data_IF_339081110960
#
_entry.id   IF_339081110960
#
_cell.length_a   1.000
_cell.length_b   1.000
_cell.length_c   1.000
_cell.angle_alpha   90.00
_cell.angle_beta   90.00
_cell.angle_gamma   90.00
#
_symmetry.space_group_name_H-M   'P 1'
#
loop_
_entity.id
_entity.type
_entity.pdbx_description
1 polymer ?
#
# COMPACT_ATOMS: atom_id res chain seq x y z
N UNK A 1 -38.91 -58.78 -10.34
CA UNK A 1 -38.37 -57.59 -9.70
C UNK A 1 -37.10 -57.79 -9.29
N UNK A 2 -36.10 -57.79 -10.22
CA UNK A 2 -35.21 -56.03 -10.80
C UNK A 2 -34.40 -55.66 -9.57
N UNK A 3 -33.42 -55.33 -10.01
CA UNK A 3 -32.30 -55.17 -10.70
C UNK A 3 -31.07 -55.00 -10.17
N UNK A 4 -29.61 -55.40 -11.23
CA UNK A 4 -28.51 -55.56 -11.12
C UNK A 4 -28.02 -54.24 -11.86
N UNK A 5 -27.53 -53.74 -11.18
CA UNK A 5 -26.79 -52.20 -11.89
C UNK A 5 -25.84 -52.77 -12.66
N UNK A 6 -25.67 -52.47 -14.03
CA UNK A 6 -24.82 -52.16 -15.23
C UNK A 6 -24.21 -50.71 -14.72
N UNK A 7 -22.76 -50.91 -15.14
CA UNK A 7 -22.09 -49.23 -15.32
C UNK A 7 -21.47 -49.55 -16.56
N UNK A 8 -22.03 -47.85 -17.48
CA UNK A 8 -21.88 -47.83 -18.80
C UNK A 8 -20.89 -47.08 -18.73
N UNK A 9 -19.87 -47.35 -19.24
CA UNK A 9 -18.59 -46.13 -19.73
C UNK A 9 -18.81 -45.84 -20.81
N UNK A 10 -19.31 -45.32 -20.92
CA UNK A 10 -19.77 -44.58 -22.25
C UNK A 10 -19.88 -42.81 -22.90
N UNK A 11 -19.93 -41.92 -21.37
CA UNK A 11 -20.18 -40.53 -21.94
C UNK A 11 -18.85 -39.80 -21.38
N UNK A 12 -18.00 -39.75 -21.94
CA UNK A 12 -16.54 -39.12 -21.53
C UNK A 12 -16.47 -38.68 -23.15
N UNK A 13 -16.80 -38.97 -24.18
CA UNK A 13 -16.03 -38.60 -25.87
C UNK A 13 -16.96 -37.70 -26.16
N UNK A 14 -18.16 -36.76 -25.61
CA UNK A 14 -18.79 -35.37 -25.99
C UNK A 14 -18.39 -34.27 -25.41
N UNK A 15 -17.88 -34.13 -24.85
CA UNK A 15 -17.96 -32.77 -24.08
C UNK A 15 -16.27 -32.01 -24.49
N UNK A 16 -15.72 -32.33 -25.42
CA UNK A 16 -14.49 -32.19 -25.94
C UNK A 16 -14.25 -31.21 -27.25
N UNK A 17 -15.49 -31.85 -28.05
CA UNK A 17 -16.01 -30.55 -29.64
C UNK A 17 -16.29 -29.74 -29.16
N UNK A 18 -17.03 -29.29 -27.66
CA UNK A 18 -18.00 -28.18 -27.87
C UNK A 18 -16.97 -26.77 -27.42
N UNK A 19 -15.99 -26.76 -26.97
CA UNK A 19 -15.13 -25.92 -26.53
C UNK A 19 -14.05 -25.17 -27.62
N UNK A 20 -14.25 -25.71 -28.90
CA UNK A 20 -13.45 -25.08 -29.51
C UNK A 20 -14.10 -24.52 -30.78
N UNK A 21 -15.38 -24.15 -30.72
CA UNK A 21 -15.99 -23.30 -31.59
C UNK A 21 -16.03 -21.55 -31.20
N UNK A 22 -16.08 -21.37 -29.94
CA UNK A 22 -16.10 -20.37 -29.39
C UNK A 22 -14.78 -19.37 -29.32
N UNK A 23 -13.58 -19.96 -29.63
CA UNK A 23 -12.50 -19.41 -29.55
C UNK A 23 -12.48 -18.33 -31.47
N UNK A 24 -13.02 -18.94 -32.43
CA UNK A 24 -12.77 -18.17 -33.42
C UNK A 24 -13.66 -17.14 -33.94
N UNK A 25 -14.69 -16.52 -32.48
CA UNK A 25 -16.44 -15.67 -33.17
C UNK A 25 -14.81 -14.12 -32.67
N UNK A 26 -13.99 -14.46 -31.93
CA UNK A 26 -13.26 -12.63 -31.43
C UNK A 26 -12.40 -12.65 -32.43
N UNK A 27 -12.00 -13.06 -33.08
CA UNK A 27 -10.92 -12.54 -34.28
C UNK A 27 -11.39 -12.20 -35.17
N UNK A 28 -12.58 -11.51 -35.59
CA UNK A 28 -13.36 -11.06 -36.78
C UNK A 28 -13.76 -9.65 -36.35
N UNK A 29 -13.50 -9.55 -34.58
CA UNK A 29 -14.12 -7.82 -34.88
C UNK A 29 -12.94 -6.73 -34.99
N UNK A 30 -12.03 -7.23 -34.74
CA UNK A 30 -10.89 -6.14 -34.55
C UNK A 30 -10.21 -5.43 -36.30
N UNK A 31 -10.56 -5.77 -37.36
CA UNK A 31 -10.49 -5.72 -38.78
C UNK A 31 -11.34 -4.83 -39.44
N UNK A 32 -12.17 -3.89 -38.99
CA UNK A 32 -12.89 -2.95 -39.56
C UNK A 32 -12.74 -1.67 -39.35
N UNK A 33 -12.11 -0.76 -39.14
CA UNK A 33 -12.28 0.53 -38.85
C UNK A 33 -10.52 1.45 -39.21
N UNK A 34 -11.02 1.40 -40.49
CA UNK A 34 -9.62 2.03 -40.73
C UNK A 34 -9.59 2.73 -41.71
N UNK A 35 -9.66 3.96 -42.26
CA UNK A 35 -9.48 4.93 -43.75
C UNK A 35 -11.28 5.70 -43.89
N UNK A 36 -11.24 7.09 -43.46
CA UNK A 36 -10.04 8.25 -43.72
C UNK A 36 -11.67 9.32 -43.16
N UNK A 37 -11.13 10.59 -43.54
CA UNK A 37 -9.92 11.67 -43.87
C UNK A 37 -9.79 13.15 -43.35
N UNK A 38 -9.06 13.76 -43.41
CA UNK A 38 -8.23 15.00 -42.66
C UNK A 38 -9.44 16.09 -43.51
N UNK A 39 -9.52 17.07 -42.08
CA UNK A 39 -10.10 18.65 -42.24
C UNK A 39 -9.24 19.02 -41.15
N UNK A 40 -8.71 20.45 -42.14
CA UNK A 40 -7.84 21.24 -41.77
C UNK A 40 -9.15 22.52 -41.62
N UNK A 41 -9.22 22.66 -39.95
CA UNK A 41 -9.24 24.79 -39.73
C UNK A 41 -8.56 24.83 -39.05
N UNK A 42 -7.71 25.68 -38.06
CA UNK A 42 -7.80 27.21 -37.48
C UNK A 42 -8.10 27.53 -36.58
N UNK A 43 -7.30 27.93 -35.69
CA UNK A 43 -7.00 29.07 -34.27
C UNK A 43 -7.99 28.95 -33.71
N UNK A 44 -7.33 28.56 -32.05
CA UNK A 44 -7.86 29.02 -31.16
C UNK A 44 -6.98 28.42 -29.94
N UNK A 45 -6.24 29.37 -29.25
CA UNK A 45 -5.28 28.85 -27.83
C UNK A 45 -6.45 28.75 -27.06
N UNK A 46 -6.15 27.48 -26.29
CA UNK A 46 -7.45 27.49 -25.27
C UNK A 46 -6.62 26.88 -23.96
N UNK A 47 -6.66 27.55 -22.95
CA UNK A 47 -6.06 27.54 -21.58
C UNK A 47 -6.69 26.07 -20.98
N UNK A 48 -5.54 25.11 -20.26
CA UNK A 48 -6.71 24.82 -19.07
C UNK A 48 -7.80 24.84 -18.27
N UNK A 49 -8.78 24.36 -17.96
CA UNK A 49 -9.82 24.86 -17.09
C UNK A 49 -9.53 25.21 -15.76
N UNK A 50 -10.37 26.85 -15.92
CA UNK A 50 -10.26 27.28 -14.46
C UNK A 50 -11.13 26.92 -13.79
N UNK A 51 -10.92 26.52 -12.47
CA UNK A 51 -11.60 25.75 -11.81
C UNK A 51 -12.34 27.18 -10.35
N UNK A 52 -13.10 27.76 -10.88
CA UNK A 52 -13.86 29.32 -9.91
C UNK A 52 -14.43 28.60 -9.01
N UNK A 53 -13.39 28.77 -7.84
CA UNK A 53 -14.39 28.46 -6.08
C UNK A 53 -14.35 29.75 -5.87
N UNK A 54 -15.66 30.11 -5.58
CA UNK A 54 -16.06 31.60 -5.41
C UNK A 54 -16.42 31.45 -3.80
N UNK A 55 -15.47 32.26 -3.35
CA UNK A 55 -15.33 32.80 -1.97
C UNK A 55 -16.48 32.88 -1.09
N UNK A 56 -17.08 31.88 0.07
CA UNK A 56 -17.73 32.89 1.24
C UNK A 56 -16.45 32.43 2.26
N UNK A 57 -16.13 33.55 2.52
CA UNK A 57 -14.85 33.69 4.04
C UNK A 57 -15.86 33.70 5.05
N UNK A 58 -15.24 32.72 6.39
CA UNK A 58 -15.28 33.10 7.75
C UNK A 58 -14.94 31.70 8.23
N UNK A 59 -13.43 31.51 9.06
CA UNK A 59 -13.39 31.10 10.37
C UNK A 59 -12.26 29.77 9.36
N UNK A 60 -11.23 29.51 9.27
CA UNK A 60 -9.89 28.80 10.21
C UNK A 60 -9.04 28.44 9.06
N UNK A 61 -7.65 29.62 9.42
CA UNK A 61 -6.20 29.47 9.21
C UNK A 61 -6.08 27.76 10.23
N UNK A 62 -6.71 26.52 9.06
CA UNK A 62 -5.96 25.70 9.84
C UNK A 62 -5.24 25.68 8.73
N UNK A 63 -3.53 25.44 9.47
CA UNK A 63 -2.46 24.82 9.11
C UNK A 63 -2.64 24.09 8.63
N UNK A 64 -2.52 23.79 7.06
CA UNK A 64 -2.13 22.69 6.86
C UNK A 64 -1.35 21.69 6.55
N UNK A 65 -1.66 20.59 7.29
CA UNK A 65 -0.59 19.71 7.89
C UNK A 65 0.12 19.33 6.59
N UNK A 66 1.25 19.15 6.45
CA UNK A 66 1.94 18.56 5.46
C UNK A 66 2.68 17.58 5.90
N UNK A 67 2.90 16.53 5.33
CA UNK A 67 3.53 14.85 5.46
C UNK A 67 4.98 15.86 5.52
N UNK A 68 5.37 14.84 6.06
CA UNK A 68 6.95 15.74 6.35
C UNK A 68 7.88 14.68 5.83
N UNK A 69 7.58 14.04 5.22
CA UNK A 69 8.12 12.88 4.19
C UNK A 69 8.51 13.23 2.72
N UNK A 70 7.24 12.94 2.32
CA UNK A 70 6.47 13.78 0.89
C UNK A 70 6.18 15.35 0.48
N UNK A 71 6.23 16.28 1.95
CA UNK A 71 6.06 17.77 1.53
C UNK A 71 4.76 18.00 1.23
N UNK A 72 3.60 17.14 0.71
CA UNK A 72 2.58 17.40 0.36
C UNK A 72 1.40 17.19 1.08
N UNK A 73 0.33 18.10 1.26
CA UNK A 73 -1.01 18.03 2.22
C UNK A 73 -1.33 16.65 2.52
N UNK A 74 -1.25 16.35 3.94
CA UNK A 74 -2.52 15.15 4.26
C UNK A 74 -3.51 14.77 3.47
N UNK A 75 -3.78 13.51 2.96
CA UNK A 75 -4.79 13.15 2.10
C UNK A 75 -5.80 13.16 3.36
N UNK A 76 -7.24 13.17 3.00
CA UNK A 76 -8.64 12.70 3.74
C UNK A 76 -8.28 11.20 4.02
N UNK A 77 -8.12 10.46 3.34
CA UNK A 77 -7.71 8.86 3.80
C UNK A 77 -6.94 8.47 5.10
N UNK A 78 -5.83 9.60 5.24
CA UNK A 78 -4.50 9.50 6.41
C UNK A 78 -5.63 10.36 7.72
N UNK A 79 -6.46 11.13 7.28
CA UNK A 79 -7.03 11.42 8.18
C UNK A 79 -7.90 10.68 9.30
N UNK A 80 -8.46 9.68 8.33
CA UNK A 80 -9.69 8.50 8.42
C UNK A 80 -8.90 7.99 9.45
N UNK A 81 -7.81 6.99 9.19
CA UNK A 81 -6.83 6.32 9.65
C UNK A 81 -6.37 6.51 10.81
N UNK A 82 -5.81 8.17 10.78
CA UNK A 82 -5.43 8.58 12.07
C UNK A 82 -6.38 8.70 13.21
N UNK A 83 -7.58 8.70 13.10
CA UNK A 83 -8.19 9.26 14.06
C UNK A 83 -8.81 7.39 14.39
N UNK A 84 -8.76 6.21 14.06
CA UNK A 84 -9.01 5.04 14.18
C UNK A 84 -7.60 4.58 14.88
N UNK A 85 -6.34 4.65 14.72
CA UNK A 85 -4.95 4.23 15.13
C UNK A 85 -4.60 4.74 16.70
N UNK A 86 -5.20 6.12 16.91
CA UNK A 86 -5.13 6.81 18.15
C UNK A 86 -6.06 6.05 19.19
N UNK A 87 -6.95 5.37 18.74
CA UNK A 87 -7.50 4.31 20.16
C UNK A 87 -7.24 3.02 20.45
N UNK A 88 -6.06 3.16 19.91
CA UNK A 88 -5.30 1.41 19.80
C UNK A 88 -4.51 1.49 20.87
N UNK A 89 -4.99 0.34 21.57
CA UNK A 89 -4.12 0.43 22.96
C UNK A 89 -2.80 0.48 23.84
N UNK A 90 -1.96 0.37 22.23
CA UNK A 90 -0.43 0.89 22.09
C UNK A 90 -0.21 2.55 22.39
N UNK A 91 -1.29 3.54 21.89
CA UNK A 91 -0.76 4.28 22.37
C UNK A 91 -0.75 5.37 23.48
N UNK A 92 -1.52 4.62 24.60
CA UNK A 92 -1.22 5.38 25.93
C UNK A 92 -0.21 4.80 26.28
N UNK A 93 0.83 4.44 25.87
CA UNK A 93 2.41 3.74 26.41
C UNK A 93 3.25 4.63 25.32
N UNK A 94 2.87 5.56 24.25
CA UNK A 94 4.02 6.11 23.45
C UNK A 94 4.85 6.85 24.13
N UNK A 95 4.55 7.54 25.15
CA UNK A 95 5.51 8.62 25.72
C UNK A 95 6.92 7.63 26.63
N UNK A 96 6.20 6.37 27.19
CA UNK A 96 7.16 5.63 28.14
C UNK A 96 7.75 4.68 27.37
N UNK A 97 7.36 4.45 25.94
CA UNK A 97 8.00 3.54 25.21
C UNK A 97 8.99 4.63 24.27
N UNK A 98 9.32 5.52 24.54
CA UNK A 98 10.05 6.56 23.66
C UNK A 98 11.27 6.96 24.83
N UNK A 99 10.89 7.04 26.00
CA UNK A 99 11.63 7.11 27.30
C UNK A 99 12.24 6.26 27.18
N UNK A 100 11.91 4.78 27.50
CA UNK A 100 12.90 3.70 27.43
C UNK A 100 13.49 3.17 26.23
N UNK A 101 12.81 3.39 25.04
CA UNK A 101 13.93 3.28 23.79
C UNK A 101 15.24 4.22 23.56
N UNK A 102 14.99 5.92 24.40
CA UNK A 102 16.04 6.93 24.97
C UNK A 102 16.91 5.97 25.53
N UNK A 103 16.48 5.45 26.50
CA UNK A 103 17.66 4.95 27.71
C UNK A 103 18.26 3.54 27.50
N UNK A 104 17.31 2.83 26.50
CA UNK A 104 18.09 1.48 26.51
C UNK A 104 18.14 1.34 24.98
N UNK A 105 19.17 0.13 24.95
CA UNK A 105 19.86 -0.28 23.11
C UNK A 105 18.69 -1.41 23.05
N UNK A 106 18.30 -2.26 24.08
CA UNK A 106 17.50 -3.35 23.85
C UNK A 106 16.29 -3.36 24.85
N UNK A 107 15.31 -3.52 24.41
CA UNK A 107 13.86 -3.40 25.24
C UNK A 107 13.00 -4.94 24.79
N UNK A 108 12.47 -5.55 25.40
CA UNK A 108 10.81 -6.67 25.48
C UNK A 108 9.89 -5.70 25.66
N UNK A 109 9.15 -5.45 24.34
CA UNK A 109 7.85 -5.14 24.25
C UNK A 109 6.76 -6.26 23.86
N UNK A 110 5.97 -6.11 24.81
CA UNK A 110 4.94 -7.50 25.47
C UNK A 110 3.24 -6.29 25.14
N UNK A 111 2.32 -7.25 24.43
CA UNK A 111 1.42 -6.77 24.88
C UNK A 111 0.18 -7.90 23.67
N UNK A 112 -0.93 -7.81 23.83
CA UNK A 112 -1.88 -8.68 22.70
C UNK A 112 -2.16 -7.99 21.52
N UNK A 113 -2.67 -9.48 20.46
CA UNK A 113 -2.87 -9.44 19.24
C UNK A 113 -3.32 -8.41 18.86
N UNK A 114 -3.53 -7.25 17.74
CA UNK A 114 -4.25 -6.46 17.83
C UNK A 114 -4.16 -5.09 18.46
N UNK A 115 -3.45 -4.93 19.01
CA UNK A 115 -2.95 -3.67 20.38
C UNK A 115 -2.20 -3.16 19.70
N UNK A 116 -1.90 -2.93 18.13
CA UNK A 116 -1.39 -1.75 16.84
C UNK A 116 0.39 -2.21 17.25
N UNK A 117 0.83 -3.62 17.72
CA UNK A 117 2.37 -3.02 18.08
C UNK A 117 3.35 -3.27 16.60
N UNK A 118 3.04 -3.94 15.65
CA UNK A 118 3.38 -3.88 13.93
C UNK A 118 3.39 -3.39 13.39
N UNK A 119 2.19 -1.74 13.71
CA UNK A 119 1.69 -1.10 12.60
C UNK A 119 2.47 0.07 13.94
N UNK A 120 2.13 0.41 14.69
CA UNK A 120 2.60 1.70 15.46
C UNK A 120 4.02 2.18 15.72
N UNK A 121 4.54 0.69 16.52
CA UNK A 121 6.47 0.96 16.97
C UNK A 121 6.73 1.10 16.13
N UNK A 122 7.26 0.78 14.47
CA UNK A 122 7.58 0.88 13.44
C UNK A 122 8.10 2.24 13.14
N UNK A 123 6.54 2.88 13.49
CA UNK A 123 6.45 4.29 12.66
C UNK A 123 7.06 5.23 14.01
N UNK A 124 6.73 5.17 15.04
CA UNK A 124 7.58 5.56 15.93
C UNK A 124 9.40 5.38 16.48
N UNK A 125 9.86 4.34 15.98
CA UNK A 125 10.78 4.09 15.56
C UNK A 125 11.58 4.79 14.46
N UNK A 126 10.98 5.01 13.42
CA UNK A 126 11.30 6.24 12.59
C UNK A 126 10.94 7.87 12.84
N UNK A 127 10.49 8.15 13.97
CA UNK A 127 10.54 9.57 14.22
C UNK A 127 11.26 9.39 14.84
N UNK A 128 11.90 8.78 15.94
CA UNK A 128 12.91 8.89 17.04
C UNK A 128 14.29 8.78 16.10
N UNK A 129 14.42 7.73 15.30
CA UNK A 129 15.50 7.77 14.51
C UNK A 129 15.86 8.75 13.63
N UNK A 130 14.48 9.47 13.07
CA UNK A 130 14.93 10.62 12.02
C UNK A 130 15.09 12.25 13.11
N UNK A 131 14.52 12.03 13.92
CA UNK A 131 15.20 13.57 15.32
C UNK A 131 16.57 13.50 15.79
N UNK A 132 17.03 12.47 15.41
CA UNK A 132 18.74 12.00 16.01
C UNK A 132 19.41 11.84 14.72
N UNK A 133 19.42 12.05 13.76
CA UNK A 133 19.88 11.42 11.93
C UNK A 133 20.79 12.52 12.37
N UNK A 134 21.89 12.21 11.81
CA UNK A 134 23.11 13.46 12.00
C UNK A 134 23.11 13.50 10.42
N UNK A 135 23.32 14.63 9.38
CA UNK A 135 23.44 15.18 8.77
C UNK A 135 23.95 14.00 7.47
N UNK A 136 24.03 14.04 6.75
CA UNK A 136 24.94 12.63 5.75
C UNK A 136 24.99 11.23 6.42
N UNK A 137 24.18 11.11 7.32
CA UNK A 137 24.15 9.59 7.72
C UNK A 137 22.25 9.13 7.13
N UNK A 138 21.96 8.49 6.68
CA UNK A 138 20.97 7.78 5.95
C UNK A 138 20.57 6.25 6.93
N UNK A 139 19.65 6.61 7.61
CA UNK A 139 18.88 5.07 8.86
C UNK A 139 17.71 5.43 8.49
N UNK A 140 17.90 3.69 8.70
CA UNK A 140 16.68 3.12 8.35
C UNK A 140 15.90 1.99 9.37
N UNK A 141 15.05 1.79 9.69
CA UNK A 141 14.26 1.06 10.84
C UNK A 141 13.74 -0.21 9.76
N UNK A 142 14.14 -1.30 10.49
CA UNK A 142 13.75 -2.99 9.95
C UNK A 142 12.84 -3.07 11.05
N UNK A 143 11.47 -3.89 10.93
CA UNK A 143 10.68 -4.47 11.18
C UNK A 143 10.72 -6.37 10.62
N UNK A 144 11.17 -7.25 11.25
CA UNK A 144 11.33 -8.72 10.91
C UNK A 144 9.71 -9.02 10.99
N UNK A 145 9.50 -9.68 10.32
CA UNK A 145 8.16 -10.92 10.14
C UNK A 145 8.74 -12.28 9.69
N UNK A 146 7.59 -12.86 10.86
CA UNK A 146 8.47 -14.57 10.24
C UNK A 146 7.53 -14.85 8.95
N UNK A 147 6.34 -14.45 8.68
CA UNK A 147 5.83 -14.95 7.62
C UNK A 147 5.40 -13.96 6.20
N UNK A 148 5.99 -14.26 5.01
CA UNK A 148 5.88 -12.98 3.97
C UNK A 148 4.72 -12.66 3.35
N UNK A 149 3.29 -13.21 3.80
CA UNK A 149 2.57 -12.23 3.78
C UNK A 149 2.01 -11.51 4.73
N UNK A 150 2.99 -11.21 5.44
CA UNK A 150 3.03 -10.69 6.85
C UNK A 150 3.21 -9.15 6.85
N UNK A 151 4.51 -9.75 6.33
CA UNK A 151 5.46 -8.58 5.95
C UNK A 151 4.81 -7.42 4.25
N UNK A 152 4.59 -8.31 3.54
CA UNK A 152 3.86 -7.23 2.41
C UNK A 152 2.58 -6.22 3.16
N UNK A 153 1.65 -7.55 3.84
CA UNK A 153 0.08 -6.56 4.09
C UNK A 153 0.37 -5.49 5.01
N UNK A 154 1.39 -5.44 5.95
CA UNK A 154 1.58 -4.65 7.17
C UNK A 154 2.51 -3.56 6.56
N UNK A 155 3.42 -3.70 5.80
CA UNK A 155 4.33 -2.86 5.18
C UNK A 155 2.88 -1.73 4.21
N UNK A 156 2.16 -2.43 3.17
CA UNK A 156 1.09 -1.83 2.88
C UNK A 156 -0.17 -0.66 3.74
N UNK A 157 -0.08 -1.84 4.56
CA UNK A 157 -0.81 -0.84 5.91
C UNK A 157 -0.34 -0.43 6.13
N UNK A 158 1.05 0.32 6.84
CA UNK A 158 1.74 1.24 7.20
C UNK A 158 2.37 2.29 6.50
N UNK A 159 2.54 1.60 4.98
CA UNK A 159 2.38 2.79 3.97
C UNK A 159 1.20 4.22 3.51
N UNK A 160 0.15 3.07 3.33
CA UNK A 160 -1.64 4.03 3.92
C UNK A 160 -1.34 4.81 5.16
N UNK A 161 -0.91 4.80 6.36
CA UNK A 161 -1.00 4.49 7.45
C UNK A 161 -0.01 6.23 7.58
N UNK A 162 1.23 6.08 7.25
CA UNK A 162 2.26 7.18 6.89
C UNK A 162 1.30 8.79 5.65
N UNK A 163 0.53 8.12 4.82
CA UNK A 163 0.29 8.77 3.77
C UNK A 163 1.60 8.58 2.83
N UNK A 164 2.06 7.61 2.77
CA UNK A 164 2.96 7.65 1.73
C UNK A 164 2.86 6.31 0.60
N UNK A 165 3.60 6.46 -0.91
CA UNK A 165 3.57 5.30 -1.30
C UNK A 165 4.25 3.86 -1.47
N UNK A 166 3.59 2.90 -1.43
CA UNK A 166 4.83 1.57 -0.96
C UNK A 166 5.81 1.28 -1.96
N UNK A 167 6.88 1.38 -1.26
CA UNK A 167 8.38 1.27 -1.95
C UNK A 167 8.90 2.80 -2.08
N UNK A 168 8.67 3.62 -1.66
CA UNK A 168 9.41 4.62 -1.09
C UNK A 168 9.46 4.68 -0.07
N UNK A 169 9.37 5.62 0.74
CA UNK A 169 9.25 5.83 2.29
C UNK A 169 9.46 4.57 3.32
N UNK A 170 8.21 3.74 2.77
CA UNK A 170 7.59 2.61 3.75
C UNK A 170 7.74 1.41 2.26
N UNK A 171 8.60 0.14 2.54
CA UNK A 171 8.67 -0.77 1.90
C UNK A 171 8.46 -2.17 2.63
N UNK A 172 8.97 -3.01 1.40
CA UNK A 172 9.34 -4.58 2.40
C UNK A 172 9.97 -5.06 1.33
N UNK A 173 10.86 -6.08 1.79
CA UNK A 173 11.86 -7.31 1.50
C UNK A 173 11.82 -8.16 1.39
N UNK A 174 11.84 -9.67 0.51
CA UNK A 174 11.08 -10.53 1.16
C UNK A 174 11.75 -11.33 0.00
N UNK A 175 12.60 -13.21 0.44
CA UNK A 175 13.02 -13.77 -0.97
C UNK A 175 12.21 -13.78 -2.43
N UNK A 176 13.28 -13.34 -3.47
CA UNK A 176 12.79 -12.87 -4.84
C UNK A 176 11.84 -12.05 -5.17
N UNK A 177 11.76 -10.87 -3.84
CA UNK A 177 10.85 -9.50 -4.32
C UNK A 177 11.37 -8.29 -3.34
N UNK A 178 11.53 -7.86 -3.60
CA UNK A 178 12.10 -6.33 -3.31
C UNK A 178 11.44 -5.29 -3.30
N UNK A 179 10.74 -4.67 -2.84
CA UNK A 179 10.15 -3.04 -3.17
C UNK A 179 10.38 -1.79 -1.83
N UNK A 180 11.31 -1.69 -2.33
CA UNK A 180 12.27 -0.45 -1.85
C UNK A 180 12.83 0.27 -2.44
N UNK A 181 13.14 1.41 -2.40
CA UNK A 181 13.98 2.36 -3.02
C UNK A 181 15.02 3.29 -2.23
N UNK A 182 15.46 3.81 -2.60
CA UNK A 182 16.40 4.58 -1.71
C UNK A 182 16.04 5.94 -0.98
N UNK A 183 14.85 5.98 -1.08
CA UNK A 183 13.84 6.97 -0.01
C UNK A 183 13.54 6.14 1.21
N UNK A 184 13.70 4.82 1.39
CA UNK A 184 12.84 4.30 2.15
C UNK A 184 13.70 4.44 3.61
N UNK A 185 12.79 4.26 4.52
CA UNK A 185 13.30 4.63 6.15
C UNK A 185 12.68 3.59 6.49
N UNK A 186 11.61 2.72 6.73
CA UNK A 186 11.13 1.57 7.46
C UNK A 186 10.72 0.14 6.31
N UNK A 187 11.31 -0.35 6.78
CA UNK A 187 11.58 -1.79 5.80
C UNK A 187 10.55 -2.86 6.59
N UNK A 188 9.45 -3.39 6.23
CA UNK A 188 9.25 -4.91 6.63
C UNK A 188 9.74 -5.86 6.01
N UNK A 189 10.22 -7.09 6.20
CA UNK A 189 10.73 -8.09 6.11
C UNK A 189 10.69 -9.43 6.37
N UNK A 190 11.63 -10.31 5.76
CA UNK A 190 11.23 -11.64 6.63
C UNK A 190 12.80 -12.03 7.51
N UNK A 191 13.08 -12.82 8.41
CA UNK A 191 13.60 -13.06 9.20
C UNK A 191 14.97 -13.83 8.18
N UNK A 192 14.71 -14.67 7.56
CA UNK A 192 16.18 -14.54 6.45
C UNK A 192 16.26 -13.73 5.13
N UNK A 193 15.93 -12.54 5.30
CA UNK A 193 16.36 -11.95 4.81
C UNK A 193 18.03 -10.66 5.31
N UNK A 194 18.04 -11.12 6.33
CA UNK A 194 18.62 -10.53 7.28
C UNK A 194 20.13 -11.76 7.95
N UNK A 195 19.83 -12.81 7.52
CA UNK A 195 20.65 -13.93 8.19
C UNK A 195 21.32 -14.51 6.52
#
# INVERSE_FOLDING_TARGET
MSSRHRIDLDDDRKRDRDRDRDRDRDRKSRRSRSRSPLKKDKDRSNSPPTITYNNNAAAAEAKIKTNPYTRMPYSRKYWQIWEKRHQLPVWEYKEKFMEILHNNQCMTLVGETGSGKTTQIPQWCVEYVRQRAVPGQRRLVACTQPRRVAAMSVASRVADEMDVQLGQEVGYSIRFEDCVSAQTILKYCTDGMFL
#
